data_IF_724864448715
#
_entry.id   IF_724864448715
#
_cell.length_a   1.000
_cell.length_b   1.000
_cell.length_c   1.000
_cell.angle_alpha   90.00
_cell.angle_beta   90.00
_cell.angle_gamma   90.00
#
_symmetry.space_group_name_H-M   'P 1'
#
loop_
_entity.id
_entity.type
_entity.pdbx_description
1 polymer ?
#
# COMPACT_ATOMS: atom_id res chain seq x y z
N UNK A 1 64.51 43.39 -62.30
CA UNK A 1 65.31 42.70 -60.50
C UNK A 1 64.08 42.80 -59.63
N UNK A 2 63.56 41.54 -59.46
CA UNK A 2 62.27 41.99 -58.11
C UNK A 2 62.77 40.58 -56.97
N UNK A 3 62.82 41.58 -56.01
CA UNK A 3 63.18 40.35 -54.41
C UNK A 3 61.70 39.90 -53.71
N UNK A 4 60.98 38.97 -53.87
CA UNK A 4 60.35 38.45 -53.32
C UNK A 4 60.85 37.86 -51.88
N UNK A 5 60.10 38.60 -50.93
CA UNK A 5 59.97 38.99 -49.25
C UNK A 5 59.13 37.76 -48.88
N UNK A 6 60.22 36.53 -48.28
CA UNK A 6 59.09 35.15 -47.88
C UNK A 6 58.99 35.56 -46.32
N UNK A 7 57.39 35.64 -45.67
CA UNK A 7 57.38 36.20 -44.41
C UNK A 7 56.86 34.77 -43.53
N UNK A 8 57.86 34.27 -42.96
CA UNK A 8 57.37 33.17 -41.89
C UNK A 8 56.87 33.51 -40.93
N UNK A 9 54.95 33.31 -40.60
CA UNK A 9 54.65 33.23 -39.40
C UNK A 9 55.11 31.86 -38.88
N UNK A 10 55.35 32.48 -37.35
CA UNK A 10 55.27 31.31 -36.19
C UNK A 10 54.17 31.62 -35.54
N UNK A 11 53.43 30.15 -35.75
CA UNK A 11 51.96 30.08 -35.05
C UNK A 11 52.87 29.62 -33.61
N UNK A 12 52.60 30.13 -32.15
CA UNK A 12 52.93 29.60 -30.93
C UNK A 12 51.40 29.31 -30.63
N UNK A 13 51.22 28.01 -30.61
CA UNK A 13 50.69 27.07 -29.77
C UNK A 13 50.22 27.17 -28.54
N UNK A 14 49.39 28.35 -27.90
CA UNK A 14 49.26 28.17 -26.43
C UNK A 14 48.16 27.04 -25.84
N UNK A 15 48.93 26.01 -25.29
CA UNK A 15 48.61 24.95 -24.71
C UNK A 15 48.18 25.41 -23.43
N UNK A 16 46.58 25.77 -23.14
CA UNK A 16 46.15 26.18 -22.54
C UNK A 16 45.73 24.73 -21.47
N UNK A 17 46.74 24.45 -20.62
CA UNK A 17 46.74 22.80 -19.56
C UNK A 17 45.31 23.45 -18.55
N UNK A 18 44.65 23.10 -19.14
CA UNK A 18 42.86 23.09 -18.13
C UNK A 18 43.83 21.78 -16.81
N UNK A 19 44.33 22.30 -15.86
CA UNK A 19 44.39 21.53 -14.77
C UNK A 19 42.89 21.30 -13.98
N UNK A 20 42.60 20.09 -14.58
CA UNK A 20 41.25 19.17 -13.50
C UNK A 20 41.71 19.20 -12.22
N UNK A 21 41.55 20.68 -12.03
CA UNK A 21 41.59 20.47 -10.21
C UNK A 21 41.11 19.03 -9.30
N UNK A 22 40.86 18.32 -8.78
CA UNK A 22 41.14 17.05 -8.07
C UNK A 22 39.97 17.79 -7.20
N UNK A 23 38.45 17.10 -7.45
CA UNK A 23 37.55 17.38 -7.11
C UNK A 23 37.65 16.57 -5.60
N UNK A 24 38.30 17.71 -4.66
CA UNK A 24 38.26 16.95 -3.20
C UNK A 24 37.26 15.88 -3.02
N UNK A 25 37.43 14.74 -2.79
CA UNK A 25 36.68 13.65 -2.17
C UNK A 25 35.54 14.52 -0.99
N UNK A 26 34.26 14.63 -1.54
CA UNK A 26 33.65 14.88 -0.10
C UNK A 26 33.54 14.30 0.73
N UNK A 27 33.60 14.42 1.93
CA UNK A 27 34.04 13.99 3.32
C UNK A 27 33.12 12.84 3.66
N UNK A 28 32.94 11.80 3.53
CA UNK A 28 31.79 11.02 4.04
C UNK A 28 30.58 11.06 4.38
N UNK A 29 29.36 11.16 3.93
CA UNK A 29 28.60 11.30 4.90
C UNK A 29 28.21 10.73 6.43
N UNK A 30 27.97 10.77 7.17
CA UNK A 30 27.64 10.38 8.63
C UNK A 30 26.85 8.79 8.18
N UNK A 31 27.30 8.47 9.10
CA UNK A 31 26.40 7.13 9.12
C UNK A 31 25.03 6.99 9.18
N UNK A 32 24.06 6.74 9.00
CA UNK A 32 22.69 6.86 9.42
C UNK A 32 22.47 6.66 11.26
N UNK A 33 21.66 7.16 11.95
CA UNK A 33 21.85 7.73 13.24
C UNK A 33 20.70 6.12 13.44
N UNK A 34 21.46 5.22 14.25
CA UNK A 34 21.15 4.23 15.39
C UNK A 34 20.01 4.35 15.84
N UNK A 35 19.76 5.37 16.80
CA UNK A 35 17.76 5.30 17.18
C UNK A 35 17.04 4.96 16.01
N UNK A 36 16.83 5.59 14.95
CA UNK A 36 15.87 5.31 14.00
C UNK A 36 16.06 3.91 13.68
N UNK A 37 17.48 3.06 13.94
CA UNK A 37 17.44 1.47 13.14
C UNK A 37 16.05 0.94 14.16
N UNK A 38 15.50 0.09 12.71
CA UNK A 38 14.18 -0.97 13.19
C UNK A 38 14.26 -2.08 12.79
N UNK A 39 14.29 -3.37 12.97
CA UNK A 39 13.92 -4.83 12.38
C UNK A 39 12.71 -4.91 11.97
N UNK A 40 11.53 -4.36 12.12
CA UNK A 40 10.48 -4.25 11.38
C UNK A 40 9.80 -2.86 11.29
N UNK A 41 9.40 -2.83 10.26
CA UNK A 41 8.66 -1.20 9.56
C UNK A 41 6.88 -1.87 9.54
N UNK A 42 6.27 -1.03 10.01
CA UNK A 42 5.24 -1.22 10.09
C UNK A 42 4.80 -0.11 9.04
N UNK A 43 3.42 -0.30 7.89
CA UNK A 43 3.19 0.78 7.07
C UNK A 43 1.75 1.08 6.90
N UNK A 44 0.62 1.31 7.75
CA UNK A 44 -0.44 1.38 7.72
C UNK A 44 -1.62 2.83 7.39
N UNK A 45 -2.73 2.52 7.63
CA UNK A 45 -3.37 3.61 7.38
C UNK A 45 -3.38 4.58 8.51
N UNK A 46 -4.68 4.05 9.80
CA UNK A 46 -4.62 4.63 11.07
C UNK A 46 -3.95 4.52 11.91
N UNK A 47 -4.10 5.06 12.79
CA UNK A 47 -3.81 4.53 13.80
C UNK A 47 -5.28 3.99 14.66
N UNK A 48 -4.46 2.79 14.98
CA UNK A 48 -5.01 1.52 15.62
C UNK A 48 -4.94 0.19 14.40
N UNK A 49 -4.59 0.12 13.39
CA UNK A 49 -4.19 -0.46 12.31
C UNK A 49 -3.22 -1.54 12.94
N UNK A 50 -2.31 -0.81 13.95
CA UNK A 50 -1.02 -1.77 14.29
C UNK A 50 -1.48 -2.91 14.98
N UNK A 51 -2.91 -2.66 15.46
CA UNK A 51 -3.11 -3.69 16.42
C UNK A 51 -3.37 -5.03 15.50
N UNK A 52 -4.17 -5.13 15.07
CA UNK A 52 -4.16 -6.11 14.04
C UNK A 52 -2.20 -7.48 14.24
N UNK A 53 -1.23 -6.92 14.32
CA UNK A 53 -0.28 -7.50 14.41
C UNK A 53 0.02 -7.37 15.62
N UNK A 54 -0.42 -6.42 16.76
CA UNK A 54 0.03 -6.27 18.14
C UNK A 54 0.37 -7.67 18.62
N UNK A 55 -0.35 -8.92 19.18
CA UNK A 55 0.19 -9.72 19.60
C UNK A 55 1.58 -10.58 19.07
N UNK A 56 1.43 -10.63 18.39
CA UNK A 56 3.10 -10.69 17.08
C UNK A 56 4.00 -9.76 17.60
N UNK A 57 3.94 -8.35 17.79
CA UNK A 57 4.65 -7.53 18.02
C UNK A 57 5.12 -7.41 19.72
N UNK A 58 4.06 -7.97 20.29
CA UNK A 58 4.70 -8.33 21.90
C UNK A 58 5.77 -9.55 21.99
N UNK A 59 5.97 -10.16 21.14
CA UNK A 59 6.84 -11.51 21.25
C UNK A 59 7.45 -11.03 20.75
N UNK A 60 8.02 -10.04 19.33
CA UNK A 60 8.79 -9.45 18.72
C UNK A 60 9.43 -8.74 19.81
N UNK A 61 8.84 -8.10 19.95
CA UNK A 61 9.34 -6.86 21.12
C UNK A 61 10.01 -7.37 22.35
N UNK A 62 9.59 -7.95 22.75
CA UNK A 62 9.64 -8.55 24.77
C UNK A 62 10.42 -9.27 25.14
N UNK A 63 10.75 -10.36 23.94
CA UNK A 63 10.91 -11.97 23.87
C UNK A 63 11.95 -11.84 22.86
N UNK A 64 12.10 -11.24 21.92
CA UNK A 64 12.82 -11.51 21.06
C UNK A 64 13.91 -10.07 20.78
N UNK A 65 13.56 -8.84 21.14
CA UNK A 65 13.94 -8.11 21.56
C UNK A 65 14.86 -6.62 19.63
N UNK A 66 13.33 -7.19 19.37
CA UNK A 66 13.10 -6.46 17.75
C UNK A 66 12.83 -5.10 18.17
N UNK A 67 13.43 -4.27 17.19
CA UNK A 67 13.11 -3.31 17.56
C UNK A 67 12.06 -2.87 16.25
N UNK A 68 10.97 -1.55 16.73
CA UNK A 68 9.93 -1.80 15.60
C UNK A 68 9.76 -0.02 15.34
N UNK A 69 9.22 -0.03 14.12
CA UNK A 69 8.86 1.82 13.92
C UNK A 69 7.56 1.16 12.84
N UNK A 70 6.95 2.42 13.21
CA UNK A 70 5.18 2.56 12.73
C UNK A 70 5.24 3.56 11.63
N UNK A 71 4.72 4.06 10.75
CA UNK A 71 4.04 4.73 9.86
C UNK A 71 2.76 4.79 9.14
N UNK A 72 1.75 5.99 10.04
CA UNK A 72 0.91 6.15 9.98
C UNK A 72 0.34 6.94 8.69
N UNK A 73 -0.71 6.47 7.44
CA UNK A 73 -0.65 7.25 6.36
C UNK A 73 -1.41 8.52 6.93
N UNK A 74 -2.62 8.48 7.54
CA UNK A 74 -4.04 9.66 7.90
C UNK A 74 -3.27 9.52 9.75
N UNK A 75 -3.78 10.57 10.02
CA UNK A 75 -4.41 10.53 11.10
C UNK A 75 -6.06 9.98 12.00
N UNK A 76 -6.34 9.57 10.95
CA UNK A 76 -8.19 8.76 11.22
C UNK A 76 -8.99 9.42 11.51
N UNK A 77 -8.49 10.81 10.53
CA UNK A 77 -9.30 12.39 10.93
C UNK A 77 -10.83 12.29 10.20
N UNK A 78 -11.03 11.62 9.33
CA UNK A 78 -12.30 11.67 8.89
C UNK A 78 -13.21 10.15 9.14
N UNK A 79 -12.82 9.92 10.35
CA UNK A 79 -13.99 8.70 11.33
C UNK A 79 -14.80 9.02 12.03
N UNK A 80 -15.38 8.44 12.84
CA UNK A 80 -16.01 9.01 13.98
C UNK A 80 -15.24 8.73 15.61
N UNK A 81 -15.79 9.61 16.39
CA UNK A 81 -15.67 9.50 17.32
C UNK A 81 -16.54 9.14 18.95
N UNK A 82 -15.88 7.40 19.03
CA UNK A 82 -16.66 6.53 19.99
C UNK A 82 -16.49 7.50 21.69
N UNK A 83 -15.70 8.27 22.03
CA UNK A 83 -15.50 8.87 23.31
C UNK A 83 -16.19 10.32 23.26
N UNK A 84 -16.40 11.29 22.58
CA UNK A 84 -16.30 12.43 22.50
C UNK A 84 -16.81 13.30 21.01
N UNK A 85 -16.61 14.72 21.23
CA UNK A 85 -17.69 15.19 19.87
C UNK A 85 -16.38 15.92 18.88
N UNK A 86 -15.17 15.85 19.34
CA UNK A 86 -14.09 15.89 18.28
C UNK A 86 -13.77 15.19 17.48
N UNK A 87 -14.24 16.17 15.85
CA UNK A 87 -14.14 15.87 14.73
C UNK A 87 -12.79 16.26 14.27
N UNK A 88 -12.82 15.90 12.46
CA UNK A 88 -12.23 16.16 11.69
C UNK A 88 -10.42 16.59 12.24
N UNK A 89 -9.61 17.63 12.50
CA UNK A 89 -8.04 17.55 12.69
C UNK A 89 -8.32 17.87 14.23
N UNK A 90 -9.32 18.13 14.67
CA UNK A 90 -9.23 17.61 16.38
C UNK A 90 -9.21 16.12 16.71
N UNK A 91 -10.02 15.60 16.25
CA UNK A 91 -10.20 13.43 16.41
C UNK A 91 -8.92 13.58 15.92
N UNK A 92 -8.16 13.91 14.35
CA UNK A 92 -6.38 13.45 14.40
C UNK A 92 -5.79 13.49 15.36
N UNK A 93 -5.68 15.24 15.91
CA UNK A 93 -4.69 15.23 16.97
C UNK A 93 -5.03 14.42 17.81
N UNK A 94 -6.22 14.07 18.65
CA UNK A 94 -6.34 12.95 19.36
C UNK A 94 -5.89 11.60 19.35
N UNK A 95 -6.60 11.34 18.02
CA UNK A 95 -5.85 9.70 18.05
C UNK A 95 -4.53 9.35 17.62
N UNK A 96 -3.67 10.87 17.43
CA UNK A 96 -2.11 10.64 17.10
C UNK A 96 -1.61 10.60 18.42
N UNK A 97 -2.45 10.89 19.68
CA UNK A 97 -1.68 10.74 20.93
C UNK A 97 -2.19 9.57 21.35
N UNK A 98 -3.18 9.05 21.38
CA UNK A 98 -3.29 7.76 21.01
C UNK A 98 -2.69 6.79 20.92
N UNK A 99 -2.20 6.70 19.05
CA UNK A 99 -1.26 5.76 19.02
C UNK A 99 0.14 5.88 19.40
N UNK A 100 0.85 7.57 19.43
CA UNK A 100 1.74 7.12 20.17
C UNK A 100 1.71 6.74 21.64
N UNK A 101 0.64 6.81 22.39
CA UNK A 101 0.54 6.33 23.80
C UNK A 101 0.46 5.05 23.62
N UNK A 102 -0.22 3.80 22.81
CA UNK A 102 -0.59 2.47 22.56
C UNK A 102 1.12 1.76 22.10
N UNK A 103 1.81 2.59 20.95
CA UNK A 103 2.71 2.22 20.96
C UNK A 103 4.15 2.60 21.78
N UNK A 104 4.06 3.42 22.61
CA UNK A 104 4.99 3.98 23.39
C UNK A 104 4.77 2.73 25.05
N UNK A 105 3.44 2.23 24.79
CA UNK A 105 3.64 0.80 25.98
C UNK A 105 4.50 0.06 25.50
N UNK A 106 4.24 -0.25 24.65
CA UNK A 106 5.54 -1.55 24.11
C UNK A 106 6.77 -0.84 23.81
N UNK A 107 7.38 0.19 23.95
CA UNK A 107 8.78 0.96 24.25
C UNK A 107 8.87 1.46 22.52
N UNK A 108 7.98 1.29 21.79
CA UNK A 108 8.03 1.81 20.46
C UNK A 108 7.72 3.30 20.20
N UNK A 109 8.90 4.11 20.05
CA UNK A 109 9.41 5.41 19.98
C UNK A 109 9.16 6.22 18.50
N UNK A 110 9.84 5.13 17.36
CA UNK A 110 9.46 5.83 16.00
C UNK A 110 8.00 5.56 15.63
N UNK A 111 7.66 6.82 15.83
CA UNK A 111 6.16 6.79 14.69
C UNK A 111 6.17 8.05 13.77
N UNK A 112 5.70 7.53 12.85
CA UNK A 112 5.89 8.91 11.77
C UNK A 112 4.50 8.88 10.90
N UNK A 113 3.52 10.00 11.12
CA UNK A 113 1.98 10.65 10.29
C UNK A 113 2.82 11.02 9.28
N UNK A 114 2.73 10.64 7.90
CA UNK A 114 2.76 11.04 6.52
C UNK A 114 1.57 12.42 6.51
N UNK A 115 0.68 12.64 7.40
CA UNK A 115 -0.45 13.87 6.93
C UNK A 115 -1.42 13.48 6.12
N UNK A 116 -1.34 12.35 5.43
CA UNK A 116 -2.55 12.18 4.12
C UNK A 116 -3.70 12.49 5.12
N UNK A 117 -5.06 13.21 4.62
CA UNK A 117 -5.86 13.00 4.32
C UNK A 117 -6.72 11.83 4.67
N UNK A 118 -7.59 11.39 6.06
CA UNK A 118 -8.60 10.34 5.82
C UNK A 118 -9.75 10.55 5.08
N UNK A 119 -9.38 9.44 3.78
CA UNK A 119 -10.17 9.13 2.68
C UNK A 119 -11.77 8.54 2.94
N UNK A 120 -12.96 8.78 2.96
CA UNK A 120 -13.93 7.20 3.00
C UNK A 120 -14.37 7.01 1.94
N UNK A 121 -14.46 5.48 2.09
CA UNK A 121 -14.50 4.53 0.18
C UNK A 121 -13.65 3.36 -0.03
N UNK A 122 -14.27 2.91 -1.08
CA UNK A 122 -13.87 1.46 -1.75
C UNK A 122 -12.69 1.73 -2.28
N UNK A 123 -11.93 2.74 -3.07
CA UNK A 123 -11.58 3.36 -4.49
C UNK A 123 -9.91 3.61 -4.11
N UNK A 124 -9.06 2.68 -4.20
CA UNK A 124 -7.90 2.97 -4.09
C UNK A 124 -7.16 3.84 -4.50
N UNK A 125 -7.54 4.06 -5.71
CA UNK A 125 -7.20 5.39 -6.75
C UNK A 125 -7.45 6.63 -6.18
N UNK A 126 -8.52 6.79 -5.69
CA UNK A 126 -9.02 8.30 -4.44
C UNK A 126 -8.11 8.15 -3.34
N UNK A 127 -8.15 7.59 -3.06
CA UNK A 127 -7.04 7.68 -1.79
C UNK A 127 -5.51 8.05 -2.39
N UNK A 128 -4.77 7.19 -3.11
CA UNK A 128 -3.77 7.25 -3.60
C UNK A 128 -3.95 9.06 -4.17
N UNK A 129 -4.68 9.23 -4.50
CA UNK A 129 -4.64 10.74 -5.08
C UNK A 129 -4.61 12.23 -4.42
N UNK A 130 -5.31 11.60 -3.24
CA UNK A 130 -5.78 12.03 -2.13
C UNK A 130 -4.59 12.53 -1.01
N UNK A 131 -3.92 11.62 -0.94
CA UNK A 131 -2.69 10.98 -0.59
C UNK A 131 -1.48 11.92 -0.66
N UNK A 132 -1.53 12.17 -2.23
CA UNK A 132 -0.94 12.89 -3.18
C UNK A 132 0.06 11.66 -3.19
N UNK A 133 0.39 10.35 -3.65
CA UNK A 133 1.09 9.06 -3.87
C UNK A 133 2.41 9.53 -3.93
N UNK A 134 3.16 10.17 -5.21
CA UNK A 134 4.27 10.61 -4.72
C UNK A 134 5.12 11.44 -3.47
N UNK A 135 4.35 12.12 -2.99
CA UNK A 135 4.71 12.65 -1.92
C UNK A 135 4.62 11.55 -0.53
N UNK A 136 3.73 10.59 -0.44
CA UNK A 136 3.53 9.89 0.12
C UNK A 136 4.31 8.29 0.41
N UNK A 137 4.79 8.61 -0.85
CA UNK A 137 5.83 7.36 -1.36
C UNK A 137 7.01 7.55 -1.48
N UNK A 138 7.48 9.04 -1.28
CA UNK A 138 8.78 9.45 -1.26
C UNK A 138 9.41 9.67 0.28
N UNK A 139 8.25 10.16 0.99
CA UNK A 139 8.45 9.95 3.04
C UNK A 139 8.57 8.71 3.14
N UNK A 140 8.03 7.81 2.96
CA UNK A 140 7.84 6.33 3.19
C UNK A 140 9.25 5.82 2.52
N UNK A 141 9.57 6.00 1.63
CA UNK A 141 11.31 5.44 1.27
C UNK A 141 11.55 6.15 1.72
N UNK A 142 12.07 7.60 2.39
CA UNK A 142 12.74 8.13 3.46
C UNK A 142 12.82 7.15 4.79
N UNK A 143 11.68 7.16 5.26
CA UNK A 143 11.25 6.63 6.34
C UNK A 143 12.13 5.45 6.30
N UNK A 144 11.98 4.16 5.01
CA UNK A 144 12.26 3.08 5.22
C UNK A 144 13.57 3.01 5.00
N UNK A 145 14.53 4.07 4.22
CA UNK A 145 15.92 4.48 4.51
C UNK A 145 16.93 5.00 5.57
N UNK A 146 15.86 5.72 6.76
CA UNK A 146 16.68 5.93 7.75
C UNK A 146 16.25 4.91 8.76
N UNK A 147 15.24 3.94 9.01
CA UNK A 147 15.14 2.71 9.56
C UNK A 147 15.64 1.95 9.24
N UNK A 148 16.11 1.63 8.11
CA UNK A 148 16.75 0.37 7.65
C UNK A 148 16.03 -1.22 8.27
N UNK A 149 14.71 -1.50 7.71
CA UNK A 149 14.36 -2.57 8.26
C UNK A 149 14.63 -3.69 7.39
N UNK A 150 14.61 -4.99 8.08
CA UNK A 150 15.02 -6.30 7.62
C UNK A 150 13.44 -6.55 6.84
N UNK A 151 12.22 -6.68 7.73
CA UNK A 151 11.02 -6.84 7.35
C UNK A 151 9.96 -5.38 7.52
N UNK A 152 8.85 -5.55 6.10
CA UNK A 152 7.86 -4.50 6.41
C UNK A 152 6.66 -5.34 6.50
N UNK A 153 5.82 -4.91 7.33
CA UNK A 153 4.43 -4.93 7.95
C UNK A 153 3.41 -4.08 6.77
N UNK A 154 2.07 -4.50 6.42
CA UNK A 154 1.32 -3.72 5.67
C UNK A 154 -0.12 -4.20 5.68
N UNK A 155 -0.82 -3.73 5.55
CA UNK A 155 -2.19 -3.99 4.79
C UNK A 155 -2.14 -4.81 3.97
N UNK A 156 -3.27 -5.67 3.29
CA UNK A 156 -3.40 -6.41 1.75
C UNK A 156 -3.41 -5.60 0.96
N UNK A 157 -2.88 -4.80 -0.31
CA UNK A 157 -3.39 -4.23 -1.43
C UNK A 157 -4.28 -4.63 -2.57
N UNK A 158 -5.73 -4.52 -1.91
CA UNK A 158 -7.10 -5.11 -2.57
C UNK A 158 -7.56 -5.27 -2.15
N UNK A 159 -8.74 -5.51 -2.74
CA UNK A 159 -10.34 -6.03 -1.90
C UNK A 159 -10.20 -7.54 -1.53
N UNK A 160 -10.70 -7.21 0.17
CA UNK A 160 -10.86 -8.22 0.64
C UNK A 160 -11.78 -8.53 1.21
N UNK A 161 -12.58 -9.99 1.19
CA UNK A 161 -14.38 -10.22 1.59
C UNK A 161 -14.43 -9.61 2.99
N UNK A 162 -15.24 -8.55 2.92
CA UNK A 162 -15.83 -8.08 3.97
C UNK A 162 -15.12 -6.28 4.42
N UNK A 163 -13.84 -6.17 4.21
CA UNK A 163 -13.43 -5.05 4.23
C UNK A 163 -12.67 -4.71 2.53
N UNK A 164 -13.27 -3.41 2.68
CA UNK A 164 -13.08 -2.85 1.52
C UNK A 164 -12.03 -1.42 1.73
N UNK A 165 -11.78 -0.56 2.47
CA UNK A 165 -11.22 0.42 2.78
C UNK A 165 -10.37 0.64 2.25
N UNK A 166 -10.33 2.17 1.51
CA UNK A 166 -9.21 2.51 0.09
C UNK A 166 -7.71 3.07 0.78
N UNK A 167 -7.84 3.53 2.13
CA UNK A 167 -6.94 4.23 2.83
C UNK A 167 -5.99 2.99 3.08
N UNK A 168 -6.52 1.83 3.48
CA UNK A 168 -5.89 0.52 3.88
C UNK A 168 -4.93 -0.32 2.84
N UNK A 169 -5.62 0.01 1.60
CA UNK A 169 -5.51 -0.65 0.00
C UNK A 169 -4.30 0.22 -0.14
N UNK A 170 -4.53 1.93 0.16
CA UNK A 170 -3.30 2.60 -0.24
C UNK A 170 -2.38 2.80 0.60
N UNK A 171 -2.61 2.24 2.18
CA UNK A 171 -1.29 1.89 2.44
C UNK A 171 -0.09 0.58 2.14
N UNK A 172 -0.79 -0.49 1.67
CA UNK A 172 -0.24 -1.56 1.26
C UNK A 172 0.46 -1.09 -0.05
N UNK A 173 -0.31 -0.69 -1.19
CA UNK A 173 -0.12 0.26 -2.27
C UNK A 173 1.74 0.49 -1.87
N UNK A 174 1.91 1.60 -1.47
CA UNK A 174 2.99 2.55 -0.97
C UNK A 174 3.62 1.79 -0.28
N UNK A 175 3.07 1.04 0.74
CA UNK A 175 4.59 0.12 1.33
C UNK A 175 4.97 -0.80 0.64
N UNK A 176 4.40 -1.18 -0.70
CA UNK A 176 5.46 -2.38 -1.67
C UNK A 176 5.76 -1.69 -2.72
N UNK A 177 5.31 -0.11 -2.90
CA UNK A 177 5.80 0.40 -4.29
C UNK A 177 7.43 1.21 -3.05
N UNK A 178 7.68 1.41 -2.36
CA UNK A 178 8.30 1.92 -1.20
C UNK A 178 9.55 0.97 -1.14
N UNK A 179 8.62 -0.36 -0.49
CA UNK A 179 10.02 -1.81 -0.13
C UNK A 179 11.00 -2.13 -1.56
N UNK A 180 10.20 -1.79 -2.46
CA UNK A 180 10.49 -2.36 -3.89
C UNK A 180 11.74 -1.17 -4.50
N UNK A 181 11.63 0.51 -4.34
CA UNK A 181 12.15 1.28 -4.10
C UNK A 181 13.16 2.08 -3.60
N UNK A 182 13.21 1.16 -2.29
CA UNK A 182 14.27 2.12 -1.11
C UNK A 182 15.73 1.79 -1.56
N UNK A 183 15.64 0.60 -2.01
CA UNK A 183 17.11 0.02 -2.53
C UNK A 183 17.91 0.77 -3.91
N UNK A 184 17.19 1.59 -4.22
CA UNK A 184 17.22 1.90 -5.85
C UNK A 184 17.71 3.15 -5.93
N UNK A 185 18.99 3.73 -5.58
CA UNK A 185 19.76 4.98 -6.26
C UNK A 185 18.99 6.07 -6.59
N UNK A 186 18.67 5.21 -8.12
CA UNK A 186 18.19 6.58 -8.76
C UNK A 186 16.34 6.90 -8.17
N UNK A 187 15.90 6.03 -7.61
CA UNK A 187 14.48 6.77 -7.01
C UNK A 187 14.85 7.60 -5.78
N UNK A 188 13.90 8.59 -6.25
CA UNK A 188 14.30 9.85 -4.76
C UNK A 188 15.59 10.25 -4.85
N UNK A 189 16.56 10.45 -6.16
CA UNK A 189 18.21 10.52 -5.67
C UNK A 189 18.37 11.51 -4.84
N UNK A 190 17.23 12.47 -4.38
CA UNK A 190 17.97 13.92 -3.47
C UNK A 190 18.01 13.64 -2.04
N UNK A 191 17.45 12.35 -1.63
CA UNK A 191 17.28 11.77 -0.60
C UNK A 191 18.96 10.53 -0.05
N UNK A 192 19.66 10.85 -1.18
CA UNK A 192 20.79 10.06 -1.01
C UNK A 192 21.91 10.22 -1.38
N UNK A 193 21.78 11.72 -2.79
CA UNK A 193 22.61 12.07 -3.42
C UNK A 193 23.36 13.57 -2.39
N UNK A 194 24.30 13.94 -2.31
CA UNK A 194 24.58 14.98 -2.06
C UNK A 194 23.97 16.29 -2.96
N UNK A 195 23.57 17.60 -2.33
CA UNK A 195 22.85 18.16 -2.55
C UNK A 195 24.12 19.12 -3.91
N UNK A 196 23.73 19.63 -4.77
CA UNK A 196 24.52 20.92 -5.75
C UNK A 196 24.28 21.89 -4.88
N UNK A 197 23.44 22.40 -4.80
CA UNK A 197 23.31 23.69 -3.23
C UNK A 197 24.11 23.12 -2.11
N UNK A 198 24.94 24.18 -1.57
CA UNK A 198 25.53 23.64 -0.49
C UNK A 198 24.84 24.38 0.31
N UNK A 199 24.01 25.53 0.30
CA UNK A 199 23.00 26.02 1.31
C UNK A 199 21.68 25.49 1.50
N UNK A 200 21.25 24.25 0.61
CA UNK A 200 20.24 23.36 1.04
C UNK A 200 20.53 22.62 2.22
N UNK A 201 19.33 22.11 3.07
CA UNK A 201 19.29 21.56 3.82
C UNK A 201 19.67 20.08 3.46
N UNK A 202 20.62 19.03 3.65
CA UNK A 202 21.04 18.10 2.92
C UNK A 202 20.43 17.03 3.58
N UNK A 203 20.55 15.66 3.21
CA UNK A 203 19.96 14.52 3.46
C UNK A 203 21.59 14.03 3.96
N UNK A 204 22.57 14.66 3.68
CA UNK A 204 23.98 14.02 4.26
C UNK A 204 23.99 14.24 5.81
N UNK A 205 23.18 15.11 5.76
CA UNK A 205 22.74 14.94 8.00
C UNK A 205 22.31 13.93 8.23
N UNK A 206 21.50 13.31 7.49
CA UNK A 206 20.97 12.28 7.81
C UNK A 206 21.38 10.72 7.69
N UNK A 207 22.55 10.85 7.06
CA UNK A 207 23.38 9.87 6.30
C UNK A 207 22.45 8.75 5.33
N UNK A 208 21.14 9.20 5.21
CA UNK A 208 20.74 8.17 4.28
C UNK A 208 21.35 7.74 3.06
N UNK A 209 21.48 6.39 2.77
CA UNK A 209 21.82 5.34 1.66
C UNK A 209 20.43 4.49 1.26
N UNK A 210 20.90 4.44 0.02
CA UNK A 210 19.88 3.08 -0.51
C UNK A 210 19.89 1.69 0.83
N UNK A 211 18.90 0.99 0.61
CA UNK A 211 18.30 0.33 2.02
C UNK A 211 17.51 -0.82 1.13
N UNK A 212 17.59 -2.36 0.85
CA UNK A 212 17.20 -3.12 0.30
C UNK A 212 16.04 -3.75 1.56
N UNK A 213 14.62 -3.64 2.10
CA UNK A 213 14.39 -4.90 2.87
C UNK A 213 13.91 -5.83 2.25
N UNK A 214 14.41 -7.31 3.20
CA UNK A 214 14.25 -8.56 2.81
C UNK A 214 13.08 -9.11 2.50
N UNK A 215 12.20 -8.57 2.79
CA UNK A 215 10.66 -9.75 2.95
C UNK A 215 9.27 -8.35 3.64
N UNK A 216 8.68 -8.16 3.06
CA UNK A 216 7.38 -8.23 3.31
C UNK A 216 6.26 -8.72 3.32
N UNK A 217 5.47 -8.76 4.33
CA UNK A 217 3.80 -9.59 5.10
C UNK A 217 3.26 -8.66 4.90
N UNK A 218 1.84 -9.37 4.32
CA UNK A 218 1.22 -8.77 4.63
C UNK A 218 -0.50 -9.34 5.33
N UNK A 219 -1.07 -7.98 6.01
CA UNK A 219 -2.30 -9.01 7.11
C UNK A 219 -3.56 -8.00 6.65
N UNK A 220 -4.33 -8.84 7.17
CA UNK A 220 -6.02 -8.20 6.53
C UNK A 220 -7.19 -8.44 7.89
N UNK A 221 -7.89 -7.48 8.04
CA UNK A 221 -9.14 -7.89 8.85
C UNK A 221 -10.38 -8.62 8.30
N UNK A 222 -10.09 -9.37 7.22
CA UNK A 222 -11.55 -10.38 6.83
C UNK A 222 -11.78 -11.37 7.76
N UNK A 223 -13.49 -11.18 7.73
CA UNK A 223 -14.05 -11.95 8.77
C UNK A 223 -13.71 -13.66 8.92
N UNK A 224 -13.19 -13.72 7.44
CA UNK A 224 -12.78 -15.17 7.23
C UNK A 224 -11.53 -15.22 6.82
N UNK A 225 -10.75 -16.30 6.99
CA UNK A 225 -9.09 -16.12 7.38
C UNK A 225 -9.30 -17.63 6.97
N UNK A 226 -10.05 -18.69 6.42
CA UNK A 226 -9.56 -19.94 5.62
C UNK A 226 -8.18 -19.66 4.84
N UNK A 227 -9.02 -18.51 3.89
CA UNK A 227 -7.84 -18.41 2.37
C UNK A 227 -6.42 -18.01 2.95
N UNK A 228 -5.96 -17.89 3.91
CA UNK A 228 -4.87 -17.12 4.54
C UNK A 228 -4.05 -18.89 5.08
N UNK A 229 -4.49 -20.06 5.07
CA UNK A 229 -4.06 -21.25 5.32
C UNK A 229 -2.79 -20.95 4.54
N UNK A 230 -1.31 -21.49 5.18
CA UNK A 230 -0.23 -21.98 3.93
C UNK A 230 0.19 -20.94 3.61
N UNK A 231 -0.54 -19.60 3.83
CA UNK A 231 0.01 -18.17 2.77
C UNK A 231 1.24 -17.31 3.50
N UNK A 232 1.09 -17.97 4.77
CA UNK A 232 2.10 -16.55 5.90
C UNK A 232 2.38 -17.61 7.15
N UNK A 233 3.37 -16.81 8.10
CA UNK A 233 3.72 -17.46 9.13
C UNK A 233 1.99 -17.06 10.00
N UNK A 234 1.67 -17.98 11.22
CA UNK A 234 0.86 -17.81 11.99
C UNK A 234 1.00 -17.83 13.49
N UNK A 235 1.07 -16.58 14.77
CA UNK A 235 1.62 -16.53 15.43
C UNK A 235 0.32 -16.60 17.17
N UNK A 236 0.66 -17.60 17.67
CA UNK A 236 -0.53 -17.36 18.66
C UNK A 236 -0.27 -16.36 20.19
N UNK A 237 -1.55 -16.04 19.35
CA UNK A 237 -2.08 -15.07 21.45
C UNK A 237 -1.52 -15.76 22.64
N UNK A 238 -2.03 -16.81 22.46
CA UNK A 238 -2.05 -17.57 23.56
C UNK A 238 -1.08 -18.16 24.33
N UNK A 239 -0.05 -17.79 23.52
CA UNK A 239 1.54 -18.48 24.39
C UNK A 239 1.51 -17.57 25.39
N UNK A 240 2.23 -17.88 26.50
CA UNK A 240 2.95 -16.96 27.17
C UNK A 240 3.72 -15.99 27.06
N UNK A 241 4.29 -15.26 27.58
CA UNK A 241 5.63 -14.58 27.23
C UNK A 241 6.44 -14.59 28.23
N UNK A 242 7.86 -15.59 27.67
CA UNK A 242 8.80 -15.65 28.72
C UNK A 242 9.02 -14.60 29.71
N UNK A 243 9.26 -13.43 29.18
CA UNK A 243 9.53 -12.05 29.64
C UNK A 243 8.47 -11.24 30.85
N UNK A 244 7.01 -10.98 29.92
CA UNK A 244 6.26 -10.44 30.97
C UNK A 244 5.11 -11.88 31.91
N UNK A 245 5.41 -12.74 31.57
CA UNK A 245 4.59 -14.25 32.61
C UNK A 245 3.35 -13.96 32.20
N UNK A 246 2.52 -13.39 31.04
CA UNK A 246 1.31 -13.28 31.07
C UNK A 246 0.76 -13.67 29.09
N UNK A 247 -0.43 -14.01 28.85
CA UNK A 247 -0.52 -14.66 27.29
C UNK A 247 -0.45 -13.09 26.44
N UNK A 248 0.22 -13.41 25.47
CA UNK A 248 0.53 -12.02 24.10
C UNK A 248 -0.98 -11.67 23.82
N UNK A 249 -2.23 -12.20 24.28
CA UNK A 249 -3.46 -11.09 23.79
C UNK A 249 -3.32 -10.49 24.62
N UNK A 250 -3.24 -10.68 26.13
CA UNK A 250 -3.40 -9.51 27.16
C UNK A 250 -2.49 -8.70 26.90
N UNK A 251 -1.09 -8.53 26.48
CA UNK A 251 -0.14 -7.44 26.05
C UNK A 251 -0.46 -6.64 25.10
N UNK A 252 -1.64 -7.48 23.89
CA UNK A 252 -2.27 -6.69 23.03
C UNK A 252 -3.46 -5.88 23.15
N UNK A 253 -4.30 -6.55 23.96
CA UNK A 253 -5.43 -5.43 24.58
C UNK A 253 -4.93 -4.41 25.41
N UNK A 254 -3.70 -4.48 26.09
CA UNK A 254 -2.90 -3.20 27.03
C UNK A 254 -2.55 -2.48 26.59
N UNK A 255 -2.12 -2.69 24.85
CA UNK A 255 -1.68 -1.66 23.92
C UNK A 255 -3.06 -0.93 23.16
N UNK A 256 -3.62 -1.61 22.63
CA UNK A 256 -5.13 -1.92 22.29
C UNK A 256 -5.80 -0.66 22.79
N UNK A 257 -5.47 -1.01 24.20
CA UNK A 257 -6.72 -0.24 25.29
C UNK A 257 -6.83 0.97 25.01
N UNK A 258 -5.60 1.85 24.37
CA UNK A 258 -5.39 3.30 24.56
C UNK A 258 -5.83 3.94 23.37
N UNK A 259 -6.63 3.12 22.44
CA UNK A 259 -7.27 3.43 21.09
C UNK A 259 -8.80 3.49 21.30
N UNK A 260 -8.91 4.86 22.07
CA UNK A 260 -10.42 5.26 22.34
C UNK A 260 -11.54 5.68 21.80
N UNK A 261 -10.93 6.74 20.99
CA UNK A 261 -11.82 7.14 19.46
C UNK A 261 -12.37 6.25 18.65
N UNK A 262 -11.53 5.73 18.59
CA UNK A 262 -11.40 4.60 17.27
C UNK A 262 -12.79 3.62 17.57
N UNK A 263 -13.58 3.59 16.81
CA UNK A 263 -14.60 2.49 17.54
C UNK A 263 -14.75 1.87 19.00
N UNK A 264 -15.24 0.77 19.22
CA UNK A 264 -15.66 0.08 20.00
C UNK A 264 -14.47 -0.49 20.78
N UNK A 265 -13.44 -0.69 19.73
CA UNK A 265 -12.09 -1.65 19.96
C UNK A 265 -11.33 -1.32 21.46
N UNK A 266 -10.93 0.01 21.47
CA UNK A 266 -10.12 0.62 22.92
C UNK A 266 -10.94 0.02 24.04
N UNK A 267 -12.30 0.34 24.09
CA UNK A 267 -13.18 0.37 25.05
C UNK A 267 -13.66 -1.23 25.64
N UNK A 268 -13.54 -2.03 24.71
CA UNK A 268 -13.73 -3.63 24.19
C UNK A 268 -12.23 -4.11 25.33
N UNK A 269 -11.33 -3.43 24.61
CA UNK A 269 -9.65 -3.85 25.46
C UNK A 269 -10.10 -3.23 26.93
N UNK A 270 -10.06 -2.56 27.47
CA UNK A 270 -10.51 -1.95 28.76
C UNK A 270 -11.05 -2.41 29.58
N UNK A 271 -12.71 -2.88 28.91
CA UNK A 271 -13.56 -3.98 29.57
C UNK A 271 -12.65 -5.66 29.92
N UNK A 272 -12.20 -5.95 28.66
CA UNK A 272 -11.73 -7.67 28.75
C UNK A 272 -10.40 -7.52 30.07
N UNK A 273 -9.58 -6.21 29.82
CA UNK A 273 -8.64 -6.28 31.21
C UNK A 273 -9.21 -6.08 32.08
N UNK A 274 -10.48 -5.60 32.40
CA UNK A 274 -11.05 -5.52 33.62
C UNK A 274 -11.65 -6.74 34.47
N UNK A 275 -12.19 -7.41 33.32
CA UNK A 275 -12.93 -8.55 33.31
C UNK A 275 -12.18 -9.73 33.51
N UNK A 276 -11.21 -10.10 32.61
CA UNK A 276 -9.85 -10.63 32.28
C UNK A 276 -11.11 -12.04 31.28
N UNK A 277 -11.75 -11.56 30.75
CA UNK A 277 -12.46 -12.35 29.35
C UNK A 277 -11.80 -11.54 27.74
N UNK A 278 -10.84 -11.93 27.36
CA UNK A 278 -10.09 -11.84 26.29
C UNK A 278 -10.29 -12.66 25.40
N UNK A 279 -12.04 -13.15 25.03
CA UNK A 279 -12.15 -14.40 23.54
C UNK A 279 -11.82 -13.49 22.33
N UNK A 280 -11.71 -12.51 22.61
CA UNK A 280 -11.84 -11.25 20.53
C UNK A 280 -10.24 -11.18 20.93
N UNK A 281 -9.38 -11.27 21.78
CA UNK A 281 -8.08 -10.99 21.09
C UNK A 281 -7.06 -12.28 21.27
N UNK A 282 -7.88 -13.58 21.48
CA UNK A 282 -7.00 -14.95 21.59
C UNK A 282 -7.06 -15.02 20.20
N UNK A 283 -7.48 -14.31 19.29
CA UNK A 283 -7.22 -14.86 17.29
C UNK A 283 -5.81 -15.05 17.41
N UNK A 284 -5.03 -15.96 16.67
CA UNK A 284 -3.54 -16.08 16.10
C UNK A 284 -3.59 -14.46 14.96
N UNK A 285 -2.27 -14.01 15.78
CA UNK A 285 -2.23 -13.12 14.28
C UNK A 285 -1.59 -14.26 12.94
N UNK A 286 -1.80 -13.60 12.14
CA UNK A 286 -1.57 -14.47 10.81
C UNK A 286 -1.18 -13.51 9.59
N UNK A 287 -0.29 -13.57 9.28
CA UNK A 287 0.40 -12.62 8.06
C UNK A 287 0.61 -13.81 6.79
N UNK A 288 0.60 -12.86 5.44
CA UNK A 288 0.75 -13.44 4.09
C UNK A 288 2.10 -12.31 3.92
N UNK A 289 2.89 -14.11 3.11
CA UNK A 289 4.01 -13.49 2.78
C UNK A 289 3.79 -13.32 1.03
N UNK A 290 3.85 -11.72 0.97
CA UNK A 290 3.90 -10.72 0.07
C UNK A 290 5.26 -11.32 -0.85
N UNK A 291 6.15 -10.93 -0.33
CA UNK A 291 7.51 -10.92 -1.39
C UNK A 291 8.74 -11.65 -0.19
N UNK A 292 9.90 -12.60 -0.50
CA UNK A 292 11.04 -12.87 -0.08
C UNK A 292 11.94 -12.48 -0.87
N UNK A 293 13.06 -11.14 -0.58
CA UNK A 293 14.28 -11.66 -1.60
C UNK A 293 15.81 -12.79 -0.89
N UNK A 294 15.44 -13.52 0.14
CA UNK A 294 15.99 -14.12 0.83
C UNK A 294 15.54 -15.46 0.77
N UNK A 295 16.37 -16.69 1.46
CA UNK A 295 15.61 -17.94 1.00
C UNK A 295 14.29 -18.21 2.41
N UNK A 296 13.21 -18.69 2.08
CA UNK A 296 12.80 -18.66 2.99
C UNK A 296 11.55 -19.86 2.60
N UNK A 297 10.69 -20.67 3.63
CA UNK A 297 9.63 -20.71 2.86
C UNK A 297 8.34 -20.22 3.24
N UNK A 298 7.33 -19.64 2.88
CA UNK A 298 5.70 -18.89 2.84
C UNK A 298 5.95 -19.20 4.65
N UNK A 299 5.76 -20.22 5.05
CA UNK A 299 5.27 -20.17 6.92
C UNK A 299 6.31 -20.09 7.90
N UNK A 300 7.42 -19.66 7.45
CA UNK A 300 8.64 -19.62 7.86
C UNK A 300 8.24 -18.29 9.10
N UNK A 301 9.02 -18.29 10.29
CA UNK A 301 9.16 -16.85 10.85
C UNK A 301 9.62 -15.80 9.94
N UNK A 302 9.25 -14.91 10.24
CA UNK A 302 9.25 -13.74 9.72
C UNK A 302 10.69 -12.98 9.06
N UNK A 303 11.68 -14.12 10.32
CA UNK A 303 12.79 -13.30 10.37
C UNK A 303 13.73 -14.32 9.84
N UNK A 304 13.40 -15.57 8.82
CA UNK A 304 13.57 -17.16 9.02
C UNK A 304 14.63 -16.28 7.17
N UNK A 305 15.69 -17.19 7.20
CA UNK A 305 16.69 -16.40 6.38
C UNK A 305 17.12 -14.96 6.09
N UNK A 306 16.58 -14.32 6.97
CA UNK A 306 17.35 -12.85 6.72
C UNK A 306 18.31 -12.47 7.53
N UNK A 307 19.26 -11.24 6.96
CA UNK A 307 20.74 -10.96 7.46
C UNK A 307 21.01 -9.71 7.84
N UNK A 308 21.47 -9.66 8.92
CA UNK A 308 22.22 -8.27 9.56
C UNK A 308 23.08 -7.27 8.18
N UNK A 309 22.59 -6.64 7.84
CA UNK A 309 22.84 -5.86 7.12
C UNK A 309 22.11 -5.28 5.47
N UNK A 310 23.04 -4.58 4.76
CA UNK A 310 22.63 -4.41 3.38
C UNK A 310 22.34 -5.71 2.42
N UNK A 311 21.53 -5.75 1.83
CA UNK A 311 21.36 -6.59 0.61
C UNK A 311 21.11 -5.95 -0.81
N UNK A 312 22.12 -6.62 -1.52
CA UNK A 312 21.89 -5.97 -3.11
C UNK A 312 20.23 -5.71 -3.52
N UNK A 313 20.03 -4.28 -3.71
CA UNK A 313 19.10 -4.09 -4.52
C UNK A 313 18.52 -4.82 -5.66
N UNK A 314 17.15 -5.28 -5.62
CA UNK A 314 16.47 -6.16 -7.01
C UNK A 314 15.67 -5.38 -7.54
N UNK A 315 16.00 -4.95 -8.73
CA UNK A 315 14.92 -4.24 -9.95
C UNK A 315 13.62 -5.29 -10.38
N UNK A 316 12.39 -4.85 -9.70
CA UNK A 316 11.15 -4.98 -10.13
C UNK A 316 10.56 -5.17 -11.97
N UNK A 317 9.93 -5.53 -12.22
CA UNK A 317 9.07 -5.11 -13.86
C UNK A 317 9.14 -4.05 -13.28
N UNK A 318 8.02 -3.24 -13.11
CA UNK A 318 7.48 -2.50 -13.23
C UNK A 318 6.23 -1.57 -13.95
N UNK A 319 5.55 -0.88 -14.24
CA UNK A 319 4.46 -1.18 -14.79
C UNK A 319 4.59 -1.14 -16.56
N UNK A 320 4.08 -2.13 -16.88
CA UNK A 320 4.06 -2.38 -17.94
C UNK A 320 3.21 -3.44 -18.57
N UNK A 321 2.25 -2.44 -19.31
CA UNK A 321 0.85 -2.93 -20.07
C UNK A 321 1.24 -4.18 -21.10
N UNK A 322 0.47 -5.60 -20.83
CA UNK A 322 0.49 -6.34 -22.02
C UNK A 322 -0.25 -6.34 -23.21
N UNK A 323 -0.06 -6.48 -24.48
CA UNK A 323 -0.43 -6.88 -25.48
C UNK A 323 -1.48 -8.38 -25.12
N UNK A 324 -2.82 -7.93 -25.29
CA UNK A 324 -3.55 -8.84 -25.74
C UNK A 324 -3.54 -9.01 -26.85
N UNK A 325 -4.95 -10.10 -27.31
CA UNK A 325 -5.52 -10.16 -28.91
C UNK A 325 -6.70 -10.07 -29.00
N UNK A 326 -6.94 -9.37 -30.32
CA UNK A 326 -8.83 -9.35 -30.56
C UNK A 326 -9.03 -8.22 -29.34
N UNK A 327 -10.32 -8.28 -29.16
CA UNK A 327 -11.23 -7.52 -28.66
C UNK A 327 -11.65 -8.10 -27.30
N UNK A 328 -11.78 -7.91 -25.92
CA UNK A 328 -12.02 -7.68 -24.54
C UNK A 328 -12.85 -6.73 -23.82
N UNK A 329 -13.02 -7.55 -23.00
CA UNK A 329 -13.69 -6.76 -22.01
C UNK A 329 -13.09 -6.97 -20.52
N UNK A 330 -12.83 -5.82 -19.95
CA UNK A 330 -12.47 -6.17 -18.76
C UNK A 330 -13.22 -4.90 -17.51
N UNK A 331 -13.57 -4.99 -16.17
CA UNK A 331 -13.20 -4.12 -14.73
C UNK A 331 -12.53 -3.01 -15.26
N UNK A 332 -12.80 -2.20 -15.18
CA UNK A 332 -11.53 -0.34 -15.30
C UNK A 332 -10.98 -0.25 -13.70
N UNK A 333 -10.65 0.97 -13.63
CA UNK A 333 -10.62 1.82 -12.40
C UNK A 333 -9.27 1.04 -11.39
N UNK A 334 -10.10 0.51 -10.26
CA UNK A 334 -8.70 -0.06 -9.18
C UNK A 334 -8.71 -1.32 -10.22
N UNK A 335 -9.71 -2.20 -10.43
CA UNK A 335 -9.90 -3.38 -10.39
C UNK A 335 -8.42 -3.54 -12.03
N UNK A 336 -8.42 -2.77 -12.82
CA UNK A 336 -7.24 -2.64 -13.64
C UNK A 336 -6.08 -2.05 -13.06
N UNK A 337 -5.98 -1.51 -12.73
CA UNK A 337 -4.71 -1.02 -11.29
C UNK A 337 -4.23 -2.39 -10.65
N UNK A 338 -4.91 -2.81 -9.94
CA UNK A 338 -4.67 -4.57 -9.22
C UNK A 338 -4.39 -5.06 -10.18
N UNK A 339 -4.72 -5.22 -11.58
CA UNK A 339 -3.94 -6.45 -12.36
C UNK A 339 -2.49 -6.11 -12.44
N UNK A 340 -2.44 -4.85 -13.36
CA UNK A 340 -0.95 -4.62 -13.41
C UNK A 340 0.01 -4.25 -11.95
N UNK A 341 -0.36 -4.31 -11.20
CA UNK A 341 -0.01 -3.98 -9.77
C UNK A 341 1.08 -5.35 -9.10
N UNK A 342 -0.08 -6.25 -9.22
CA UNK A 342 0.23 -7.75 -9.22
C UNK A 342 1.93 -7.85 -9.08
N UNK A 343 2.00 -7.65 -11.28
CA UNK A 343 3.00 -7.88 -12.08
C UNK A 343 3.54 -7.22 -11.94
N UNK A 344 3.47 -5.59 -11.66
CA UNK A 344 4.51 -4.22 -11.48
C UNK A 344 5.60 -4.50 -10.16
N UNK A 345 5.15 -5.55 -9.15
CA UNK A 345 5.91 -5.88 -7.96
C UNK A 345 6.17 -6.94 -7.78
N UNK A 346 6.01 -7.91 -9.00
CA UNK A 346 6.35 -9.06 -9.18
C UNK A 346 5.83 -9.88 -7.68
N UNK A 347 4.22 -9.79 -6.92
CA UNK A 347 3.13 -10.51 -6.34
C UNK A 347 2.00 -11.34 -6.59
N UNK A 348 2.19 -11.60 -7.56
CA UNK A 348 1.62 -12.49 -8.57
C UNK A 348 0.64 -13.43 -7.58
N UNK A 349 1.56 -13.99 -6.93
CA UNK A 349 1.16 -15.22 -6.07
C UNK A 349 -0.24 -14.63 -4.56
N UNK A 350 -0.05 -13.79 -4.91
CA UNK A 350 -1.56 -12.61 -4.18
C UNK A 350 -2.87 -12.34 -5.08
N UNK A 351 -2.90 -12.48 -6.32
CA UNK A 351 -3.86 -12.72 -7.23
C UNK A 351 -4.76 -13.17 -6.88
N UNK A 352 -4.26 -15.11 -6.76
CA UNK A 352 -5.55 -15.57 -5.79
C UNK A 352 -6.07 -15.56 -4.95
N UNK A 353 -5.64 -14.54 -3.97
CA UNK A 353 -6.43 -14.46 -2.88
C UNK A 353 -7.71 -13.67 -2.64
N UNK A 354 -7.96 -12.89 -3.71
CA UNK A 354 -8.27 -11.66 -3.83
C UNK A 354 -9.98 -12.81 -4.61
N UNK A 355 -10.87 -12.27 -3.86
CA UNK A 355 -12.03 -12.77 -3.96
C UNK A 355 -12.41 -12.33 -5.85
N UNK A 356 -13.55 -12.58 -5.90
CA UNK A 356 -14.51 -12.36 -7.29
C UNK A 356 -14.49 -10.54 -7.40
N UNK A 357 -14.33 -9.94 -8.03
CA UNK A 357 -14.48 -8.26 -8.12
C UNK A 357 -15.64 -7.56 -6.66
N UNK A 358 -16.06 -7.45 -6.00
CA UNK A 358 -17.02 -7.04 -5.06
C UNK A 358 -17.00 -5.56 -4.53
N UNK A 359 -18.03 -5.01 -4.38
CA UNK A 359 -18.29 -3.44 -3.97
C UNK A 359 -19.78 -3.73 -2.64
N UNK A 360 -19.65 -2.45 -1.93
CA UNK A 360 -20.48 -2.70 -1.05
C UNK A 360 -21.55 -1.18 -1.00
N UNK A 361 -22.65 -0.88 -1.47
CA UNK A 361 -23.36 0.28 -1.70
C UNK A 361 -24.97 0.46 -1.08
N UNK A 362 -25.14 1.34 -0.52
CA UNK A 362 -26.28 1.82 0.06
C UNK A 362 -27.80 1.14 -1.13
N UNK A 363 -29.13 0.65 -0.55
CA UNK A 363 -30.12 0.86 -1.18
C UNK A 363 -30.88 2.00 -2.14
N UNK A 364 -30.82 2.25 -2.96
CA UNK A 364 -31.64 3.03 -3.93
C UNK A 364 -30.59 4.06 -4.33
N UNK A 365 -28.95 3.80 -3.44
CA UNK A 365 -27.90 5.06 -4.10
C UNK A 365 -27.53 4.49 -6.10
N UNK A 366 -26.63 4.97 -6.62
CA UNK A 366 -26.01 4.75 -7.48
C UNK A 366 -24.74 4.79 -7.65
N UNK A 367 -24.62 3.59 -8.53
CA UNK A 367 -23.65 2.66 -8.41
C UNK A 367 -22.75 2.99 -9.84
N UNK A 368 -21.47 3.51 -9.74
CA UNK A 368 -20.51 3.90 -11.19
C UNK A 368 -19.52 3.07 -11.41
N UNK A 369 -19.58 1.90 -12.28
CA UNK A 369 -18.92 1.04 -12.68
C UNK A 369 -17.72 1.19 -13.79
N UNK A 370 -16.76 1.67 -13.92
CA UNK A 370 -15.79 1.55 -15.06
C UNK A 370 -15.27 0.63 -15.56
N UNK A 371 -15.56 0.37 -17.07
CA UNK A 371 -15.49 -0.90 -17.76
C UNK A 371 -14.22 -0.41 -18.78
N UNK A 372 -13.12 -1.08 -18.94
CA UNK A 372 -12.51 -0.99 -20.36
C UNK A 372 -12.91 -1.99 -21.60
N UNK A 373 -12.96 -1.25 -22.23
CA UNK A 373 -13.31 -2.00 -23.63
C UNK A 373 -11.63 -1.73 -24.82
N UNK A 374 -11.46 -3.13 -24.51
CA UNK A 374 -9.92 -2.96 -25.62
C UNK A 374 -10.28 -3.64 -27.00
N UNK A 375 -8.99 -2.97 -27.58
CA UNK A 375 -8.75 -3.61 -29.12
C UNK A 375 -7.50 -3.98 -29.50
N UNK A 376 -6.84 -4.88 -29.02
CA UNK A 376 -5.79 -5.55 -29.62
C UNK A 376 -5.10 -5.62 -30.94
N UNK A 377 -6.31 -5.54 -31.84
CA UNK A 377 -6.39 -5.92 -33.21
C UNK A 377 -5.85 -4.83 -34.41
N UNK A 378 -5.23 -5.18 -35.40
CA UNK A 378 -5.00 -4.44 -36.34
C UNK A 378 -6.16 -3.50 -37.06
N UNK A 379 -7.01 -3.52 -36.71
CA UNK A 379 -8.17 -2.67 -37.10
C UNK A 379 -9.15 -2.12 -36.03
N UNK A 380 -10.03 -1.23 -36.60
CA UNK A 380 -10.86 -0.61 -35.66
C UNK A 380 -11.81 -1.66 -34.99
N UNK A 381 -12.16 -1.28 -34.52
CA UNK A 381 -13.69 -2.19 -33.74
C UNK A 381 -15.27 -1.38 -33.46
N UNK A 382 -16.00 -1.69 -33.57
CA UNK A 382 -17.47 -1.23 -32.97
C UNK A 382 -17.82 -2.24 -31.86
N UNK A 383 -17.41 -1.87 -30.75
CA UNK A 383 -18.27 -2.97 -29.59
C UNK A 383 -19.32 -2.52 -29.03
N UNK A 384 -20.34 -3.18 -28.98
CA UNK A 384 -21.34 -3.52 -28.58
C UNK A 384 -21.50 -3.83 -26.68
N UNK A 385 -21.56 -3.17 -25.78
CA UNK A 385 -21.85 -3.03 -24.47
C UNK A 385 -23.66 -3.61 -24.31
N UNK A 386 -23.58 -4.68 -23.19
CA UNK A 386 -25.14 -4.66 -22.74
C UNK A 386 -25.09 -5.47 -21.10
N UNK A 387 -25.39 -4.81 -20.29
CA UNK A 387 -25.75 -5.31 -18.84
C UNK A 387 -26.95 -6.29 -18.88
N UNK A 388 -26.81 -7.19 -18.17
CA UNK A 388 -27.32 -8.06 -17.48
C UNK A 388 -27.69 -7.88 -16.13
N UNK A 389 -29.30 -7.84 -16.10
CA UNK A 389 -28.73 -6.66 -14.27
C UNK A 389 -30.43 -8.12 -13.43
N UNK A 390 -29.73 -8.46 -11.99
CA UNK A 390 -30.75 -8.42 -11.36
C UNK A 390 -32.22 -7.94 -11.50
N UNK A 391 -33.36 -7.85 -11.19
CA UNK A 391 -34.24 -7.41 -10.97
C UNK A 391 -34.43 -6.56 -10.11
N UNK A 392 -35.08 -5.05 -10.22
CA UNK A 392 -35.11 -4.15 -9.67
C UNK A 392 -33.81 -2.70 -9.67
N UNK A 393 -32.67 -3.75 -10.61
CA UNK A 393 -31.61 -2.72 -10.71
C UNK A 393 -32.07 -2.39 -11.99
N UNK A 394 -31.46 -0.70 -12.64
CA UNK A 394 -31.84 -0.10 -13.86
C UNK A 394 -30.45 0.21 -13.89
N UNK A 395 -30.57 0.30 -15.30
CA UNK A 395 -29.13 0.46 -16.32
C UNK A 395 -29.48 2.30 -16.29
N UNK A 396 -29.24 3.42 -16.31
CA UNK A 396 -28.95 4.85 -16.70
C UNK A 396 -27.90 5.10 -17.71
N UNK A 397 -27.28 4.78 -17.93
CA UNK A 397 -25.79 4.35 -18.97
C UNK A 397 -24.97 3.62 -19.03
N UNK A 398 -24.45 3.38 -19.59
CA UNK A 398 -23.74 2.33 -20.24
C UNK A 398 -23.89 1.14 -21.63
N UNK A 399 -24.94 1.01 -21.95
CA UNK A 399 -25.01 -0.13 -23.03
C UNK A 399 -25.31 0.65 -24.42
N UNK A 400 -23.98 0.93 -25.14
CA UNK A 400 -23.96 1.74 -26.11
C UNK A 400 -23.03 0.94 -26.84
N UNK A 401 -22.74 1.33 -28.08
CA UNK A 401 -21.75 1.22 -29.18
C UNK A 401 -20.40 1.78 -28.64
N UNK A 402 -19.29 1.17 -28.91
CA UNK A 402 -18.32 1.82 -28.70
C UNK A 402 -17.47 1.76 -30.04
N UNK A 403 -16.74 2.78 -30.53
CA UNK A 403 -15.68 2.70 -31.36
C UNK A 403 -14.53 2.53 -30.77
N UNK A 404 -13.79 1.66 -31.21
CA UNK A 404 -12.51 1.52 -30.73
C UNK A 404 -11.07 1.42 -31.50
N UNK A 405 -10.15 2.41 -31.26
CA UNK A 405 -9.28 2.67 -32.55
C UNK A 405 -8.25 1.13 -32.26
N UNK A 406 -7.77 0.88 -33.38
CA UNK A 406 -6.58 -0.36 -33.63
C UNK A 406 -5.40 -0.44 -32.56
N UNK A 407 -5.11 -1.06 -31.61
CA UNK A 407 -4.21 -1.25 -30.25
C UNK A 407 -4.42 0.12 -29.09
N UNK A 408 -6.32 0.35 -29.45
CA UNK A 408 -6.52 1.21 -28.48
C UNK A 408 -7.48 0.77 -27.23
N UNK A 409 -7.89 1.45 -26.52
CA UNK A 409 -8.79 1.59 -24.88
C UNK A 409 -9.69 2.35 -25.12
N UNK A 410 -10.84 1.94 -24.85
CA UNK A 410 -11.89 2.75 -25.04
C UNK A 410 -12.20 2.74 -23.46
N UNK A 411 -12.59 3.92 -22.31
CA UNK A 411 -13.11 4.06 -20.80
C UNK A 411 -14.76 3.90 -21.31
N UNK A 412 -15.07 3.40 -21.15
CA UNK A 412 -16.57 2.92 -21.18
C UNK A 412 -17.13 3.44 -19.05
N UNK A 413 -17.92 4.02 -19.20
CA UNK A 413 -18.83 4.35 -17.86
C UNK A 413 -20.12 3.80 -17.40
N UNK A 414 -20.02 2.93 -16.78
CA UNK A 414 -21.90 2.69 -16.20
C UNK A 414 -22.43 2.98 -15.27
N UNK A 415 -23.64 3.41 -15.25
CA UNK A 415 -24.26 3.93 -14.28
C UNK A 415 -25.46 3.35 -14.16
N UNK A 416 -25.64 2.72 -13.23
CA UNK A 416 -27.05 2.04 -12.60
C UNK A 416 -27.55 2.77 -11.37
N UNK A 417 -28.85 2.46 -11.06
CA UNK A 417 -29.65 2.98 -10.07
C UNK A 417 -29.72 1.64 -9.28
N UNK A 418 -29.24 1.22 -7.72
CA UNK A 418 -29.45 -0.04 -7.17
C UNK A 418 -31.14 -0.10 -6.72
N UNK A 419 -31.48 -1.18 -6.08
CA UNK A 419 -33.14 -1.13 -6.07
C UNK A 419 -33.15 -0.27 -4.99
N UNK A 420 -34.45 0.35 -4.44
CA UNK A 420 -34.41 0.98 -2.87
C UNK A 420 -35.69 -0.07 -2.06
N UNK A 421 -35.39 0.05 -0.95
CA UNK A 421 -36.06 -0.32 0.15
C UNK A 421 -36.11 -2.58 -0.28
N UNK A 422 -35.04 -2.73 -0.63
CA UNK A 422 -34.62 -4.34 -0.34
C UNK A 422 -33.88 -4.43 0.78
N UNK A 423 -34.28 -6.15 1.50
CA UNK A 423 -33.23 -6.23 2.46
C UNK A 423 -31.95 -6.57 2.00
N UNK A 424 -30.89 -6.40 2.84
CA UNK A 424 -29.71 -6.75 2.52
C UNK A 424 -29.42 -7.27 1.33
N UNK A 425 -29.02 -7.69 0.97
CA UNK A 425 -27.94 -9.10 -0.06
C UNK A 425 -26.78 -8.83 -0.80
N UNK A 426 -26.30 -9.70 -1.60
CA UNK A 426 -25.61 -10.11 -2.66
C UNK A 426 -26.52 -9.69 -3.83
N UNK A 427 -25.81 -9.04 -4.80
CA UNK A 427 -26.50 -9.45 -6.23
C UNK A 427 -25.05 -9.56 -7.43
N UNK A 428 -25.04 -10.01 -8.49
CA UNK A 428 -24.45 -10.45 -9.43
C UNK A 428 -24.66 -9.26 -10.76
N UNK A 429 -23.57 -8.81 -10.71
CA UNK A 429 -23.76 -7.43 -12.11
C UNK A 429 -22.74 -8.01 -13.39
N UNK A 430 -23.47 -7.87 -14.79
CA UNK A 430 -22.88 -9.07 -16.03
C UNK A 430 -23.15 -7.58 -16.89
N UNK A 431 -21.75 -7.66 -17.49
CA UNK A 431 -21.99 -7.02 -18.88
C UNK A 431 -21.21 -7.86 -19.80
N UNK A 432 -21.78 -7.68 -21.07
CA UNK A 432 -21.22 -8.52 -21.83
C UNK A 432 -21.07 -7.61 -23.27
N UNK A 433 -19.86 -7.95 -23.81
CA UNK A 433 -19.21 -7.38 -25.46
C UNK A 433 -19.44 -7.56 -26.25
N UNK A 434 -19.53 -7.37 -27.46
CA UNK A 434 -20.23 -8.48 -28.70
C UNK A 434 -19.63 -6.83 -29.98
N UNK A 435 -18.38 -7.91 -30.71
CA UNK A 435 -17.69 -7.28 -31.55
C UNK A 435 -18.29 -8.27 -33.58
N UNK A 436 -18.17 -7.69 -33.86
CA UNK A 436 -18.97 -7.88 -35.40
C UNK A 436 -19.87 -9.35 -35.43
N UNK A 437 -20.51 -9.05 -34.26
CA UNK A 437 -21.98 -9.50 -33.94
C UNK A 437 -21.37 -10.91 -33.03
N UNK A 438 -19.88 -11.37 -33.03
CA UNK A 438 -19.60 -12.05 -31.86
C UNK A 438 -19.04 -11.87 -30.56
N UNK A 439 -19.45 -12.66 -29.76
CA UNK A 439 -18.92 -12.68 -28.39
C UNK A 439 -17.40 -12.37 -28.33
N UNK A 440 -17.30 -10.60 -27.50
CA UNK A 440 -15.75 -10.17 -27.10
C UNK A 440 -15.56 -10.07 -25.45
N UNK A 441 -16.38 -11.04 -24.69
CA UNK A 441 -16.15 -11.30 -23.30
C UNK A 441 -17.01 -10.66 -22.93
N UNK A 442 -17.22 -10.85 -21.28
CA UNK A 442 -18.03 -10.52 -20.30
C UNK A 442 -17.53 -10.37 -18.76
N UNK A 443 -17.56 -9.46 -18.09
CA UNK A 443 -17.26 -9.45 -16.71
C UNK A 443 -18.54 -9.15 -15.79
N UNK A 444 -17.95 -9.53 -14.88
CA UNK A 444 -18.93 -9.46 -13.55
C UNK A 444 -19.04 -9.23 -12.41
N UNK A 445 -19.28 -7.91 -11.88
CA UNK A 445 -19.21 -7.05 -10.58
C UNK A 445 -20.41 -7.84 -9.50
N UNK A 446 -19.57 -8.22 -8.16
CA UNK A 446 -20.49 -8.84 -7.02
C UNK A 446 -20.80 -7.31 -5.95
N UNK A 447 -22.27 -7.10 -6.24
CA UNK A 447 -22.37 -6.24 -5.28
C UNK A 447 -23.25 -6.21 -4.16
N UNK A 448 -22.73 -5.70 -2.76
CA UNK A 448 -23.53 -6.09 -1.57
C UNK A 448 -24.41 -4.90 -1.24
N UNK A 449 -25.68 -5.05 -1.42
CA UNK A 449 -26.41 -3.99 -1.09
C UNK A 449 -26.72 -4.04 0.47
N UNK A 450 -26.36 -2.94 0.92
CA UNK A 450 -26.95 -2.72 2.66
C UNK A 450 -28.03 -1.74 2.84
N UNK A 451 -28.31 -1.68 4.19
CA UNK A 451 -29.29 -0.48 4.75
C UNK A 451 -29.07 1.16 5.17
N UNK A 452 -27.41 0.76 4.79
CA UNK A 452 -26.38 2.10 5.08
C UNK A 452 -25.40 2.21 3.96
N UNK A 453 -25.22 3.22 3.32
CA UNK A 453 -24.17 3.16 2.34
C UNK A 453 -23.52 3.00 3.33
N UNK A 454 -22.27 2.19 3.01
CA UNK A 454 -20.92 2.27 3.67
C UNK A 454 -19.60 3.35 3.50
N UNK A 455 -19.70 3.89 4.62
CA UNK A 455 -18.97 5.28 4.63
C UNK A 455 -18.32 5.13 6.56
#
# INVERSE_FOLDING_TARGET
>A
MTRRFVWFAFSVLFVSGVTLGQIADAPPSPPPDERFKADILIVVAHPDDETMVTGYLAKAIFDEHKRVAVVFGTRGDGGGNAMGYEQAASLGAEREIEGRRALESFGVMNVWFLGAPDTPGQDVLRSLETWNHGSALAQTVRIMRLTRPQVVLTWLPGYVAGENHDDHQAAGVIATEAFDLAGDPTAFPEQVSAPRDRSSISNLTEGLRPWQPQKIYYFTDASHTGFLEGKGPQYSTKAASPSRHVPYYRLAAEEMSFHLTQSDTGQMAKEALAKGDFHYFEEPVRLILGKSLVKCAPTDDIFEGTVQGPIPFRAVRGYRPEAGQGVSLELGGPWAFYREFWRAHSIENLAGLLPVPEVAIGAGETLYVPLLVRNDSDSPKTVKLTAVLPPGWTERAGSARYPVSAHDLYPAQVVLAAPAGVKPAWYELTWKAESDDQPAGSVTLKVQLDRKSVV
#
